data_IF_598680598440
#
_entry.id   IF_598680598440
#
_cell.length_a   1.000
_cell.length_b   1.000
_cell.length_c   1.000
_cell.angle_alpha   90.00
_cell.angle_beta   90.00
_cell.angle_gamma   90.00
#
_symmetry.space_group_name_H-M   'P 1'
#
loop_
_entity.id
_entity.type
_entity.pdbx_description
1 polymer ?
#
# COMPACT_ATOMS: atom_id res chain seq x y z
N UNK A 1 23.27 11.40 1.80
CA UNK A 1 22.40 11.09 1.44
C UNK A 1 22.42 10.61 -0.15
N UNK A 2 22.70 9.74 -0.50
CA UNK A 2 22.77 9.54 -2.18
C UNK A 2 21.65 8.84 -2.38
N UNK A 3 21.23 9.27 -3.57
CA UNK A 3 19.92 8.93 -4.40
C UNK A 3 20.58 8.05 -5.38
N UNK A 4 19.94 7.07 -5.85
CA UNK A 4 20.06 6.48 -6.64
C UNK A 4 19.26 6.40 -7.89
N UNK A 5 19.73 7.66 -8.97
CA UNK A 5 19.47 8.11 -10.05
C UNK A 5 19.24 6.94 -11.14
N UNK A 6 18.20 6.51 -11.66
CA UNK A 6 18.17 6.19 -13.37
C UNK A 6 17.82 6.77 -14.15
N UNK A 7 18.33 7.51 -15.55
CA UNK A 7 17.94 8.23 -16.42
C UNK A 7 17.73 7.10 -17.48
N UNK A 8 16.23 7.20 -18.17
CA UNK A 8 15.98 7.05 -19.41
C UNK A 8 15.07 8.29 -20.21
N UNK A 9 15.46 8.25 -21.44
CA UNK A 9 15.25 9.30 -22.18
C UNK A 9 13.60 8.81 -23.01
N UNK A 10 12.59 9.44 -22.93
CA UNK A 10 11.98 10.56 -24.31
C UNK A 10 10.92 10.82 -24.29
N UNK A 11 10.45 12.05 -25.00
CA UNK A 11 8.67 12.53 -24.45
C UNK A 11 7.91 12.30 -25.39
N UNK A 12 6.65 12.23 -24.58
CA UNK A 12 5.09 11.94 -25.42
C UNK A 12 5.11 13.46 -25.68
N UNK A 13 4.96 13.48 -27.05
CA UNK A 13 4.30 15.03 -27.28
C UNK A 13 2.93 15.23 -27.48
N UNK A 14 2.50 16.06 -26.65
CA UNK A 14 0.94 16.57 -26.30
C UNK A 14 0.73 17.70 -27.49
N UNK A 15 -0.28 17.39 -28.46
CA UNK A 15 -0.52 18.13 -29.45
C UNK A 15 -1.98 19.05 -28.76
N UNK A 16 -2.10 20.11 -29.22
CA UNK A 16 -3.29 20.59 -28.57
C UNK A 16 -4.27 20.96 -29.29
N UNK A 17 -5.23 20.49 -29.06
CA UNK A 17 -6.36 21.13 -30.58
C UNK A 17 -6.69 22.15 -30.87
N UNK A 18 -7.19 21.84 -32.35
CA UNK A 18 -6.87 22.91 -33.06
C UNK A 18 -8.54 23.63 -33.70
N UNK A 19 -8.88 24.94 -32.72
CA UNK A 19 -10.12 25.60 -32.42
C UNK A 19 -10.24 26.40 -34.40
N UNK A 20 -11.29 25.80 -35.14
CA UNK A 20 -11.55 25.99 -36.64
C UNK A 20 -12.58 27.42 -36.15
N UNK A 21 -12.13 28.43 -36.57
CA UNK A 21 -12.72 30.09 -36.97
C UNK A 21 -13.37 29.70 -38.33
N UNK A 22 -14.50 30.05 -38.11
CA UNK A 22 -15.73 29.80 -38.91
C UNK A 22 -15.63 31.25 -39.64
N UNK A 23 -15.31 31.04 -41.21
CA UNK A 23 -15.91 32.18 -42.22
C UNK A 23 -16.52 32.08 -43.13
N UNK A 24 -17.80 32.49 -44.16
CA UNK A 24 -18.35 31.85 -45.39
C UNK A 24 -17.63 32.00 -46.62
N UNK A 25 -17.85 31.07 -47.15
CA UNK A 25 -17.76 30.65 -49.12
C UNK A 25 -16.55 30.22 -49.35
N UNK A 26 -17.15 29.15 -50.27
CA UNK A 26 -16.70 28.33 -51.55
C UNK A 26 -15.62 27.91 -51.24
N UNK A 27 -15.26 26.86 -50.90
CA UNK A 27 -14.98 25.83 -51.54
C UNK A 27 -14.83 24.16 -50.68
N UNK A 28 -14.91 23.54 -51.09
CA UNK A 28 -15.17 22.31 -50.65
C UNK A 28 -13.53 21.57 -49.63
N UNK A 29 -12.98 22.56 -48.79
CA UNK A 29 -12.46 22.39 -47.09
C UNK A 29 -12.97 20.86 -46.88
N UNK A 30 -11.96 19.58 -47.66
CA UNK A 30 -11.53 18.43 -46.82
C UNK A 30 -11.21 18.60 -45.48
N UNK A 31 -12.46 18.57 -44.40
CA UNK A 31 -11.90 18.87 -43.24
C UNK A 31 -11.60 17.35 -43.08
N UNK A 32 -9.73 17.01 -42.61
CA UNK A 32 -9.59 16.09 -42.14
C UNK A 32 -9.78 15.65 -40.99
N UNK A 33 -10.53 14.80 -40.85
CA UNK A 33 -10.89 14.14 -39.26
C UNK A 33 -9.38 14.01 -38.72
N UNK A 34 -8.92 15.20 -37.97
CA UNK A 34 -7.79 14.36 -37.40
C UNK A 34 -8.36 13.14 -35.92
N UNK A 35 -7.94 11.98 -36.55
CA UNK A 35 -7.94 11.21 -36.05
C UNK A 35 -7.78 11.43 -34.38
N UNK A 36 -9.53 11.55 -33.30
CA UNK A 36 -9.41 11.80 -32.35
C UNK A 36 -8.04 11.05 -31.10
N UNK A 37 -7.30 11.86 -31.15
CA UNK A 37 -5.66 11.38 -30.82
C UNK A 37 -6.42 10.49 -29.26
N UNK A 38 -6.56 8.90 -28.92
CA UNK A 38 -6.66 8.80 -27.66
C UNK A 38 -5.67 9.18 -26.57
N UNK A 39 -5.77 9.96 -25.94
CA UNK A 39 -4.78 10.39 -24.86
C UNK A 39 -4.23 8.73 -24.38
N UNK A 40 -3.23 8.57 -24.52
CA UNK A 40 -2.21 7.62 -23.83
C UNK A 40 -2.07 7.69 -22.56
N UNK A 41 -2.82 7.69 -21.21
CA UNK A 41 -2.42 7.33 -19.97
C UNK A 41 -2.29 6.43 -19.15
N UNK A 42 -0.63 7.06 -18.61
CA UNK A 42 0.45 6.09 -17.65
C UNK A 42 -0.60 5.46 -16.22
N UNK A 43 -0.30 4.83 -15.72
CA UNK A 43 -0.88 4.16 -14.69
C UNK A 43 -0.07 3.22 -14.09
N UNK A 44 0.70 3.97 -12.85
CA UNK A 44 1.39 4.02 -11.85
C UNK A 44 0.77 3.60 -10.89
N UNK A 45 1.32 1.99 -10.36
CA UNK A 45 0.88 1.42 -9.43
C UNK A 45 1.25 0.99 -8.51
N UNK A 46 1.09 0.38 -7.13
CA UNK A 46 1.45 -0.58 -6.28
C UNK A 46 0.41 -1.57 -5.62
N UNK A 47 0.78 -2.34 -4.74
CA UNK A 47 -0.29 -2.90 -4.09
C UNK A 47 -0.98 -2.45 -3.35
N UNK A 48 -2.36 -1.92 -3.71
CA UNK A 48 -3.46 -0.81 -2.61
C UNK A 48 -4.46 -1.24 -1.93
N UNK A 49 -4.56 -1.49 -0.75
CA UNK A 49 -4.60 -2.26 0.44
C UNK A 49 -6.49 -1.15 -0.06
N UNK A 50 -6.64 0.20 -0.03
CA UNK A 50 -7.96 1.20 -0.40
C UNK A 50 -8.62 0.44 -1.58
N UNK A 51 -7.90 0.41 -2.41
CA UNK A 51 -8.19 -0.26 -4.02
C UNK A 51 -8.98 -2.01 -3.88
N UNK A 52 -8.04 -2.62 -3.07
CA UNK A 52 -8.45 -3.72 -2.56
C UNK A 52 -9.85 -4.30 -1.80
N UNK A 53 -10.07 -3.30 -1.13
CA UNK A 53 -11.05 -2.96 -0.13
C UNK A 53 -12.34 -2.84 -0.32
N UNK A 54 -11.91 -1.52 -1.90
CA UNK A 54 -13.26 -0.74 -2.47
C UNK A 54 -13.81 -1.92 -3.15
N UNK A 55 -13.17 -2.39 -4.21
CA UNK A 55 -13.75 -3.79 -4.69
C UNK A 55 -14.12 -5.17 -4.28
N UNK A 56 -14.15 -4.89 -2.97
CA UNK A 56 -15.03 -6.07 -1.94
C UNK A 56 -14.13 -7.33 -1.79
N UNK A 57 -12.42 -7.14 -1.73
CA UNK A 57 -11.32 -7.71 -1.39
C UNK A 57 -11.38 -8.01 -0.04
N UNK A 58 -10.14 -9.02 0.42
CA UNK A 58 -9.56 -8.83 1.69
C UNK A 58 -8.39 -8.11 1.38
N UNK A 59 -8.07 -6.81 1.82
CA UNK A 59 -6.30 -6.58 1.74
C UNK A 59 -5.82 -7.07 2.71
N UNK A 60 -4.33 -7.12 2.55
CA UNK A 60 -3.34 -8.06 3.53
C UNK A 60 -2.40 -6.31 3.65
N UNK A 61 -2.17 -6.47 5.15
CA UNK A 61 -0.88 -5.78 5.58
C UNK A 61 0.45 -6.01 5.98
N UNK A 62 0.16 -7.24 5.11
CA UNK A 62 1.76 -7.67 4.58
C UNK A 62 1.97 -7.09 2.87
N UNK A 63 2.53 -6.17 2.62
CA UNK A 63 2.22 -5.99 1.25
C UNK A 63 3.21 -7.09 0.26
N UNK A 64 2.41 -7.24 -0.75
CA UNK A 64 3.51 -8.12 -2.06
C UNK A 64 4.13 -7.18 -1.92
N UNK A 65 4.43 -6.11 -2.67
CA UNK A 65 5.10 -4.64 -2.85
C UNK A 65 6.03 -4.31 -2.13
N UNK A 66 6.34 -4.58 -0.40
CA UNK A 66 6.84 -3.72 0.12
C UNK A 66 8.19 -5.00 0.91
N UNK A 67 9.18 -5.02 0.96
CA UNK A 67 10.17 -5.62 1.47
C UNK A 67 10.66 -4.70 2.57
N UNK A 68 10.42 -4.80 4.35
CA UNK A 68 10.51 -3.92 5.03
C UNK A 68 11.32 -4.76 6.13
N UNK A 69 11.10 -5.99 6.82
CA UNK A 69 11.77 -6.37 7.73
C UNK A 69 11.82 -8.18 7.16
N UNK A 70 12.90 -8.65 8.04
CA UNK A 70 12.92 -10.34 8.29
C UNK A 70 11.64 -10.76 8.86
N UNK A 71 10.79 -11.66 8.50
CA UNK A 71 9.40 -11.64 9.37
C UNK A 71 10.25 -12.48 10.51
N UNK A 72 11.27 -13.25 10.50
CA UNK A 72 12.06 -13.97 11.84
C UNK A 72 13.46 -14.03 11.60
N UNK A 73 13.86 -13.23 12.96
CA UNK A 73 13.45 -12.55 13.56
C UNK A 73 13.20 -11.07 13.43
N UNK A 74 11.72 -10.74 13.68
CA UNK A 74 11.14 -9.54 13.72
C UNK A 74 12.28 -8.71 13.56
N UNK A 75 12.99 -8.39 12.63
CA UNK A 75 14.55 -6.71 12.90
C UNK A 75 13.90 -6.42 11.62
N UNK A 76 14.67 -4.97 11.47
CA UNK A 76 14.34 -3.74 10.70
C UNK A 76 15.81 -4.47 9.59
N UNK A 77 15.29 -4.64 8.46
CA UNK A 77 16.28 -4.76 7.45
C UNK A 77 17.02 -3.29 6.60
N UNK A 78 18.14 -3.18 6.54
CA UNK A 78 19.11 -2.07 6.58
C UNK A 78 18.67 -1.47 5.07
N UNK A 79 17.86 -2.17 4.29
CA UNK A 79 17.53 -0.92 3.30
C UNK A 79 15.41 -1.43 2.81
N UNK A 80 14.83 -0.96 2.86
CA UNK A 80 13.34 -0.91 2.71
C UNK A 80 13.32 -0.96 1.13
N UNK A 81 12.77 -1.87 0.61
CA UNK A 81 12.36 -1.72 -1.04
C UNK A 81 10.65 -1.94 -1.16
N UNK A 82 10.66 -1.11 -2.39
CA UNK A 82 8.72 -0.81 -2.65
C UNK A 82 9.38 -1.28 -4.30
N UNK A 83 8.39 -2.20 -4.61
CA UNK A 83 8.29 -2.48 -5.97
C UNK A 83 6.47 -1.42 -6.92
N UNK A 84 7.15 -0.77 -7.93
CA UNK A 84 5.89 0.30 -8.65
C UNK A 84 6.29 -0.75 -9.99
N UNK A 85 4.71 -0.62 -10.77
CA UNK A 85 4.71 -0.96 -12.08
C UNK A 85 4.05 -0.60 -12.42
N UNK A 86 3.87 -0.01 -13.76
CA UNK A 86 2.91 0.78 -15.00
C UNK A 86 2.05 -0.49 -15.54
N UNK A 87 0.94 0.03 -15.26
CA UNK A 87 -0.55 -0.89 -15.72
C UNK A 87 -1.13 -0.90 -16.65
N UNK A 88 -0.40 0.47 -17.55
CA UNK A 88 -1.03 0.95 -18.44
C UNK A 88 -0.56 0.27 -20.01
N UNK A 89 -1.00 -0.16 -21.08
CA UNK A 89 0.05 -1.12 -21.90
C UNK A 89 -0.19 -0.05 -23.34
N UNK A 90 -0.42 1.00 -22.99
CA UNK A 90 -0.55 2.37 -23.84
C UNK A 90 0.46 3.52 -23.95
N UNK A 91 0.47 3.72 -22.77
CA UNK A 91 1.61 4.74 -21.99
C UNK A 91 2.12 4.51 -21.43
N UNK A 92 4.04 5.24 -21.68
CA UNK A 92 4.71 4.58 -20.59
C UNK A 92 4.50 5.99 -19.24
N UNK A 93 5.11 5.97 -18.02
CA UNK A 93 4.94 6.75 -16.76
C UNK A 93 6.38 7.24 -16.84
N UNK A 94 6.58 7.94 -17.54
CA UNK A 94 7.97 8.94 -17.00
C UNK A 94 8.00 9.79 -16.07
N UNK A 95 9.10 9.70 -15.19
CA UNK A 95 9.07 10.89 -14.01
C UNK A 95 7.83 11.01 -12.97
N UNK A 96 7.92 9.35 -12.72
CA UNK A 96 7.08 8.94 -12.06
C UNK A 96 7.33 8.66 -10.38
N UNK A 97 7.21 10.30 -9.61
CA UNK A 97 7.44 10.34 -8.20
C UNK A 97 7.21 9.54 -7.37
N UNK A 98 7.94 8.78 -6.37
CA UNK A 98 7.50 7.90 -5.44
C UNK A 98 7.90 7.94 -4.06
N UNK A 99 7.05 8.50 -3.64
CA UNK A 99 7.33 8.81 -1.98
C UNK A 99 7.32 7.76 -0.87
N UNK A 100 8.19 7.96 -0.10
CA UNK A 100 8.37 6.63 1.26
C UNK A 100 8.48 6.94 2.51
N UNK A 101 7.19 6.79 3.28
CA UNK A 101 6.81 7.68 4.65
C UNK A 101 7.32 6.16 5.75
N UNK A 102 7.25 6.32 6.67
CA UNK A 102 6.96 5.70 8.02
C UNK A 102 6.09 6.32 9.35
N UNK A 103 5.68 4.92 9.89
CA UNK A 103 4.68 5.89 11.26
C UNK A 103 5.43 4.49 12.51
N UNK A 104 4.74 5.23 13.71
CA UNK A 104 4.94 3.62 14.76
C UNK A 104 3.77 3.43 14.01
N UNK A 105 3.85 1.98 14.64
CA UNK A 105 3.19 0.37 14.33
C UNK A 105 1.47 0.74 15.02
N UNK A 106 0.58 0.88 14.32
CA UNK A 106 -1.00 1.13 14.60
C UNK A 106 -1.59 1.81 13.36
N UNK A 107 -3.08 1.86 13.84
CA UNK A 107 -3.50 2.21 12.75
C UNK A 107 -3.91 3.65 12.76
N UNK A 108 -3.65 4.34 11.59
CA UNK A 108 -4.54 5.70 11.32
C UNK A 108 -2.99 6.73 12.40
N UNK A 109 -1.85 5.66 12.37
CA UNK A 109 -0.78 7.03 12.68
C UNK A 109 -0.70 7.53 12.03
N UNK A 110 0.11 8.93 12.82
CA UNK A 110 0.97 10.14 11.88
C UNK A 110 2.12 9.69 11.13
N UNK A 111 2.29 10.11 10.14
CA UNK A 111 3.52 9.53 9.03
C UNK A 111 4.78 10.32 8.90
N UNK A 112 5.83 10.23 9.02
CA UNK A 112 7.03 10.51 8.61
C UNK A 112 7.56 10.46 7.38
N UNK A 113 7.68 11.58 6.49
CA UNK A 113 8.80 11.10 5.42
C UNK A 113 9.86 10.52 5.24
N UNK A 114 10.24 9.15 4.73
CA UNK A 114 12.09 8.56 4.97
C UNK A 114 12.43 9.14 3.11
N UNK A 115 11.96 9.69 1.98
CA UNK A 115 12.37 10.56 1.43
C UNK A 115 11.79 10.26 -0.06
N UNK A 116 12.00 10.69 -1.39
CA UNK A 116 11.39 10.70 -2.61
C UNK A 116 12.37 10.03 -3.77
N UNK A 117 11.89 9.75 -4.29
CA UNK A 117 12.75 9.30 -5.70
C UNK A 117 12.29 9.31 -7.33
N UNK A 118 12.59 9.26 -7.88
CA UNK A 118 11.62 9.35 -9.43
C UNK A 118 12.43 8.17 -10.34
N UNK A 119 11.29 7.79 -10.95
CA UNK A 119 11.37 6.52 -11.95
C UNK A 119 10.72 6.34 -13.07
N UNK A 120 11.29 6.18 -14.33
CA UNK A 120 10.67 6.22 -15.70
C UNK A 120 10.12 4.47 -15.75
N UNK A 121 9.09 4.31 -15.87
CA UNK A 121 8.01 3.12 -16.15
C UNK A 121 7.66 2.68 -17.73
N UNK A 122 8.51 2.27 -18.44
CA UNK A 122 7.98 1.24 -19.65
C UNK A 122 6.06 0.84 -19.39
N UNK A 123 5.33 1.10 -20.87
CA UNK A 123 4.38 0.57 -21.00
C UNK A 123 4.37 -0.77 -20.47
N UNK A 124 2.96 -1.20 -19.88
CA UNK A 124 2.81 -2.84 -19.47
C UNK A 124 3.29 -3.97 -20.37
N UNK A 125 3.55 -4.96 -20.17
CA UNK A 125 4.58 -5.64 -20.97
C UNK A 125 5.47 -5.53 -21.76
N UNK A 126 6.29 -4.76 -21.65
CA UNK A 126 8.03 -4.39 -21.78
C UNK A 126 8.80 -4.15 -20.90
N UNK A 127 10.00 -4.55 -21.22
CA UNK A 127 11.14 -4.68 -19.95
C UNK A 127 11.28 -3.11 -19.42
N UNK A 128 11.38 -3.15 -18.11
CA UNK A 128 11.40 -1.77 -17.41
C UNK A 128 10.32 -1.27 -17.33
N UNK A 129 8.89 -1.83 -17.49
CA UNK A 129 7.47 -1.59 -16.99
C UNK A 129 7.08 -2.13 -14.92
N UNK A 130 8.35 -2.35 -14.86
CA UNK A 130 8.25 -2.76 -13.02
C UNK A 130 9.55 -1.94 -13.15
N UNK A 131 9.63 -1.62 -11.39
CA UNK A 131 11.10 -1.37 -10.89
C UNK A 131 10.96 -1.37 -9.55
N UNK A 132 12.13 -1.95 -8.57
CA UNK A 132 12.16 -1.94 -7.36
C UNK A 132 13.40 -1.02 -7.19
N UNK A 133 12.78 0.14 -5.96
CA UNK A 133 13.38 1.66 -5.23
C UNK A 133 13.31 0.55 -3.97
N UNK A 134 14.66 1.17 -4.04
CA UNK A 134 15.50 1.08 -2.49
C UNK A 134 15.77 2.45 -1.77
N UNK A 135 15.60 2.36 -0.35
CA UNK A 135 15.81 3.41 0.93
C UNK A 135 16.60 2.86 1.88
N UNK A 136 17.39 3.28 1.83
CA UNK A 136 18.22 3.12 3.21
C UNK A 136 16.93 3.37 4.78
N UNK A 137 16.97 2.45 5.87
CA UNK A 137 16.09 2.52 6.92
C UNK A 137 16.61 3.47 7.98
N UNK A 138 16.15 4.26 7.93
CA UNK A 138 16.52 5.19 9.08
C UNK A 138 16.53 4.88 10.47
N UNK A 139 17.67 5.53 10.83
CA UNK A 139 17.77 5.02 12.34
C UNK A 139 16.36 5.15 13.13
N UNK A 140 15.81 6.00 13.24
CA UNK A 140 14.14 6.27 14.03
C UNK A 140 13.85 5.02 13.56
N UNK A 141 13.29 4.55 12.56
CA UNK A 141 12.43 3.38 12.22
C UNK A 141 13.03 2.22 13.24
N UNK A 142 14.43 1.97 13.00
CA UNK A 142 15.23 0.72 13.81
C UNK A 142 14.98 1.00 15.30
N UNK A 143 14.89 2.08 15.74
CA UNK A 143 14.96 2.53 17.40
C UNK A 143 13.18 2.46 17.39
N UNK A 144 12.45 2.42 16.71
CA UNK A 144 10.85 2.28 17.25
C UNK A 144 10.91 0.96 17.25
N UNK A 145 11.40 -0.56 17.15
CA UNK A 145 11.05 -1.85 17.26
C UNK A 145 9.84 -2.17 16.34
N UNK A 146 8.54 -1.45 16.29
CA UNK A 146 7.82 -2.10 15.81
C UNK A 146 7.04 -0.61 14.76
N UNK A 147 6.65 -0.57 13.40
CA UNK A 147 6.14 0.58 12.50
C UNK A 147 5.92 0.03 11.39
N UNK A 148 4.88 0.75 10.68
CA UNK A 148 4.16 0.50 9.48
C UNK A 148 5.18 1.33 8.31
N UNK A 149 5.83 0.93 6.86
CA UNK A 149 5.81 1.36 6.04
C UNK A 149 4.79 1.72 4.93
N UNK A 150 4.92 3.01 4.32
CA UNK A 150 4.29 3.73 3.49
C UNK A 150 4.37 3.83 2.17
N UNK A 151 4.43 3.35 1.10
CA UNK A 151 4.16 4.18 -0.24
C UNK A 151 3.33 5.03 -0.98
N UNK A 152 3.60 5.91 -1.58
CA UNK A 152 2.31 6.75 -2.32
C UNK A 152 3.26 6.88 -3.63
N UNK A 153 2.88 6.79 -4.90
CA UNK A 153 3.03 7.49 -6.59
C UNK A 153 1.83 8.28 -6.57
N UNK A 154 2.65 9.00 -7.71
CA UNK A 154 2.72 10.46 -7.98
C UNK A 154 2.73 10.82 -9.32
N UNK A 155 2.17 10.56 -10.20
CA UNK A 155 2.38 11.06 -11.32
C UNK A 155 1.02 11.77 -12.39
N UNK A 156 1.45 12.68 -12.65
CA UNK A 156 0.29 14.23 -13.76
C UNK A 156 -0.64 13.69 -14.49
N UNK A 157 -0.57 12.24 -14.87
CA UNK A 157 -1.01 12.02 -16.38
C UNK A 157 -2.16 10.52 -15.85
N UNK A 158 -2.16 9.80 -14.22
CA UNK A 158 -2.36 9.07 -14.19
C UNK A 158 -3.57 9.01 -14.08
N UNK A 159 -4.17 7.42 -14.83
CA UNK A 159 -5.82 6.88 -14.97
C UNK A 159 -6.45 7.10 -13.87
N UNK A 160 -5.60 6.20 -12.57
CA UNK A 160 -6.35 5.60 -11.63
C UNK A 160 -5.64 5.72 -10.67
N UNK A 161 -5.73 7.27 -9.35
CA UNK A 161 -5.14 7.46 -8.66
C UNK A 161 -5.32 6.45 -7.49
N UNK A 162 -6.55 6.19 -7.35
CA UNK A 162 -6.77 5.11 -6.46
C UNK A 162 -5.69 3.71 -6.33
N UNK A 163 -5.29 3.26 -7.06
CA UNK A 163 -3.82 2.23 -7.21
C UNK A 163 -2.65 2.89 -6.55
N UNK A 164 -2.49 3.80 -6.14
CA UNK A 164 -1.36 4.68 -5.58
C UNK A 164 -0.68 4.30 -4.62
N UNK A 165 -1.27 4.08 -3.83
CA UNK A 165 -0.96 3.65 -2.03
C UNK A 165 -0.68 2.16 -1.74
N UNK A 166 0.54 1.74 -1.02
CA UNK A 166 0.35 0.64 -0.09
C UNK A 166 1.03 0.68 0.87
N UNK A 167 0.97 -0.08 1.78
CA UNK A 167 1.18 0.67 3.35
C UNK A 167 1.72 -1.47 3.80
N UNK A 168 2.82 -1.18 4.38
CA UNK A 168 2.89 -2.82 5.25
C UNK A 168 3.15 -2.44 7.17
N UNK A 169 2.51 -2.73 7.49
CA UNK A 169 2.27 -2.55 8.88
C UNK A 169 2.49 -3.72 9.68
N UNK A 170 3.19 -4.61 10.03
CA UNK A 170 3.21 -5.35 10.25
C UNK A 170 3.92 -6.24 11.60
N UNK A 171 3.65 -7.22 12.62
CA UNK A 171 4.02 -7.67 13.74
C UNK A 171 4.43 -9.03 13.90
N UNK A 172 4.63 -9.48 14.89
CA UNK A 172 4.33 -11.18 14.28
C UNK A 172 4.72 -12.23 15.90
N UNK A 173 4.73 -12.84 15.97
CA UNK A 173 5.14 -13.77 16.73
C UNK A 173 5.15 -15.68 16.82
N UNK A 174 6.04 -16.05 17.80
CA UNK A 174 5.99 -17.80 17.43
C UNK A 174 5.56 -18.39 17.66
N UNK A 175 4.68 -19.72 17.48
CA UNK A 175 3.79 -20.24 18.53
C UNK A 175 3.86 -21.50 18.25
N UNK A 176 3.57 -22.72 19.19
CA UNK A 176 3.31 -23.88 18.24
C UNK A 176 1.55 -23.90 18.89
N UNK A 177 0.76 -24.83 17.89
CA UNK A 177 -0.73 -24.71 18.09
C UNK A 177 -1.09 -24.69 19.27
N UNK A 178 -2.48 -24.78 19.69
CA UNK A 178 -3.05 -24.54 20.91
C UNK A 178 -3.01 -23.18 22.09
N UNK A 179 -1.98 -22.15 21.53
CA UNK A 179 -1.44 -21.12 22.27
C UNK A 179 -2.33 -19.48 22.06
N UNK A 180 -2.20 -18.57 22.65
CA UNK A 180 -2.82 -17.48 22.44
C UNK A 180 -1.80 -16.80 23.15
N UNK A 181 -1.85 -15.30 22.00
CA UNK A 181 -1.14 -14.15 22.48
C UNK A 181 -1.80 -13.14 22.26
N UNK A 182 -1.70 -11.86 22.70
CA UNK A 182 -2.41 -10.80 22.78
C UNK A 182 -1.23 -9.52 22.64
N UNK A 183 -2.03 -8.51 21.51
CA UNK A 183 -0.79 -7.47 21.02
C UNK A 183 -2.21 -6.13 21.78
N UNK A 184 -1.30 -5.63 22.56
CA UNK A 184 -1.97 -4.04 21.91
C UNK A 184 -1.94 -3.00 20.88
N UNK A 185 -2.80 -2.80 20.31
CA UNK A 185 -2.78 -1.87 19.02
C UNK A 185 -3.72 -0.57 19.21
N UNK A 186 -1.96 0.98 18.68
CA UNK A 186 -3.14 1.48 19.24
C UNK A 186 -3.82 2.16 17.81
N UNK A 187 -4.98 2.68 17.99
CA UNK A 187 -5.52 3.17 16.84
C UNK A 187 -5.80 4.77 16.93
N UNK A 188 -6.14 5.36 15.88
CA UNK A 188 -5.58 6.97 15.86
C UNK A 188 -6.88 7.30 15.09
N UNK A 189 -7.71 8.23 15.65
CA UNK A 189 -8.68 9.04 14.14
C UNK A 189 -7.70 9.97 13.63
N UNK A 190 -7.30 10.35 12.47
CA UNK A 190 -6.54 11.11 12.00
C UNK A 190 -7.49 12.32 11.43
N UNK A 191 -8.93 12.41 11.64
CA UNK A 191 -9.31 13.56 11.28
C UNK A 191 -9.62 14.18 11.43
N UNK A 192 -10.22 15.99 11.58
CA UNK A 192 -10.57 16.82 12.34
C UNK A 192 -11.90 16.72 13.10
N UNK A 193 -12.42 15.54 12.83
CA UNK A 193 -13.87 15.37 13.49
C UNK A 193 -13.83 14.09 14.85
N UNK A 194 -14.68 14.25 15.58
CA UNK A 194 -14.82 12.63 16.18
C UNK A 194 -15.28 11.84 15.07
N UNK A 195 -15.39 10.85 15.16
CA UNK A 195 -15.50 9.37 14.47
C UNK A 195 -15.97 8.05 14.78
N UNK A 196 -16.50 7.54 14.73
CA UNK A 196 -16.50 5.77 14.62
C UNK A 196 -15.93 4.89 14.09
N UNK A 197 -14.94 4.02 14.30
CA UNK A 197 -13.92 3.82 13.67
C UNK A 197 -14.37 2.70 14.29
N UNK A 198 -14.79 1.04 13.26
CA UNK A 198 -14.95 -0.46 12.95
C UNK A 198 -13.50 -0.45 12.61
N UNK A 199 -13.52 -1.61 13.95
CA UNK A 199 -12.18 -3.11 13.53
C UNK A 199 -12.64 -4.27 13.00
N UNK A 200 -12.30 -4.86 12.01
CA UNK A 200 -12.71 -6.11 11.50
C UNK A 200 -11.20 -6.75 11.46
N UNK A 201 -11.88 -8.03 11.18
CA UNK A 201 -10.55 -9.32 11.27
C UNK A 201 -10.71 -10.06 9.78
N UNK A 202 -9.53 -10.16 8.94
CA UNK A 202 -9.28 -11.14 7.60
C UNK A 202 -7.78 -11.99 7.70
N UNK A 203 -7.64 -12.76 6.66
CA UNK A 203 -8.94 -13.53 6.25
C UNK A 203 -9.63 -14.46 7.02
N UNK A 204 -10.68 -14.81 6.23
CA UNK A 204 -11.57 -15.59 7.25
C UNK A 204 -11.11 -17.01 7.30
N UNK A 205 -10.31 -17.18 7.45
CA UNK A 205 -9.81 -18.68 7.92
C UNK A 205 -9.26 -17.94 9.09
N UNK A 206 -8.65 -16.93 9.82
CA UNK A 206 -8.12 -17.02 10.66
C UNK A 206 -8.93 -16.20 11.91
N UNK A 207 -10.01 -15.07 11.09
CA UNK A 207 -11.16 -14.95 12.17
C UNK A 207 -11.55 -15.02 13.19
N UNK A 208 -12.00 -16.60 13.47
CA UNK A 208 -12.65 -17.13 14.07
C UNK A 208 -11.33 -17.57 14.65
N UNK A 209 -10.16 -17.29 14.70
CA UNK A 209 -8.88 -17.21 16.38
C UNK A 209 -8.97 -16.12 16.48
N UNK A 210 -9.23 -14.80 16.40
CA UNK A 210 -8.95 -13.58 16.50
C UNK A 210 -10.35 -12.97 17.25
N UNK A 211 -10.08 -11.86 18.41
CA UNK A 211 -10.53 -11.11 18.78
C UNK A 211 -10.09 -9.94 18.89
N UNK A 212 -10.58 -9.11 18.61
CA UNK A 212 -11.07 -7.09 18.61
C UNK A 212 -11.52 -6.77 19.84
N UNK A 213 -10.80 -6.10 20.82
CA UNK A 213 -11.70 -5.26 22.04
C UNK A 213 -11.49 -4.03 22.41
N UNK A 214 -12.12 -2.89 22.39
CA UNK A 214 -13.49 -2.99 21.48
C UNK A 214 -12.90 -2.96 19.96
N UNK A 215 -14.18 -3.38 19.68
CA UNK A 215 -14.13 -3.94 17.94
C UNK A 215 -14.66 -2.24 17.17
N UNK A 216 -15.39 -1.25 18.11
CA UNK A 216 -15.57 -0.27 17.88
C UNK A 216 -15.03 0.85 18.58
N UNK A 217 -15.02 1.99 18.25
CA UNK A 217 -14.43 3.27 18.89
C UNK A 217 -14.91 4.39 18.37
N UNK A 218 -15.34 5.04 19.41
CA UNK A 218 -15.47 6.21 18.95
C UNK A 218 -14.70 7.66 19.57
N UNK A 219 -13.50 8.01 18.65
CA UNK A 219 -12.64 8.99 19.16
C UNK A 219 -12.93 10.52 18.31
N UNK A 220 -12.40 11.47 19.36
CA UNK A 220 -12.21 13.30 19.14
C UNK A 220 -11.11 12.92 18.12
N UNK A 221 -10.96 13.94 17.10
CA UNK A 221 -10.05 14.42 16.52
C UNK A 221 -8.30 14.28 16.83
N UNK A 222 -7.90 14.07 16.13
CA UNK A 222 -6.00 13.82 16.65
C UNK A 222 -6.44 12.45 17.75
N UNK A 223 -7.72 11.61 18.50
CA UNK A 223 -7.41 11.51 19.57
C UNK A 223 -7.24 9.64 19.43
N UNK A 224 -6.54 9.06 19.97
CA UNK A 224 -5.94 7.32 20.29
C UNK A 224 -6.77 7.01 21.34
N UNK A 225 -6.73 5.42 20.64
CA UNK A 225 -7.19 4.40 22.01
C UNK A 225 -6.24 3.50 21.71
N UNK A 226 -6.05 2.46 22.54
CA UNK A 226 -5.35 0.73 22.57
C UNK A 226 -6.62 -0.03 22.29
N UNK A 227 -6.76 -1.03 21.49
CA UNK A 227 -7.14 -1.91 21.58
C UNK A 227 -6.58 -3.31 21.76
N UNK A 228 -7.09 -4.36 21.89
CA UNK A 228 -6.33 -5.40 22.30
C UNK A 228 -6.87 -6.55 21.35
N UNK A 229 -6.45 -7.06 20.31
CA UNK A 229 -5.90 -8.20 19.42
C UNK A 229 -5.59 -9.38 20.47
N UNK A 230 -6.61 -9.95 20.32
CA UNK A 230 -6.36 -11.80 20.91
C UNK A 230 -6.74 -12.59 19.82
N UNK A 231 -5.25 -13.56 19.45
CA UNK A 231 -5.15 -14.63 18.91
C UNK A 231 -5.21 -15.95 19.58
N UNK A 232 -6.23 -16.68 18.79
CA UNK A 232 -6.32 -18.01 19.75
C UNK A 232 -5.84 -19.20 18.93
N UNK A 233 -4.71 -19.82 18.45
CA UNK A 233 -4.70 -20.80 17.68
C UNK A 233 -5.13 -21.81 17.89
N UNK A 234 -6.24 -22.62 16.91
CA UNK A 234 -7.13 -23.74 17.53
C UNK A 234 -5.94 -25.06 17.56
N UNK A 235 -5.89 -25.97 18.80
CA UNK A 235 -5.33 -27.22 18.48
C UNK A 235 -5.35 -28.20 17.34
N UNK A 236 -6.34 -27.83 16.83
CA UNK A 236 -6.43 -28.58 15.53
C UNK A 236 -5.59 -28.22 14.20
N UNK A 237 -5.06 -26.43 14.32
CA UNK A 237 -3.93 -26.46 13.22
C UNK A 237 -2.91 -27.96 13.34
N UNK A 238 -2.71 -27.89 11.88
CA UNK A 238 -1.62 -28.98 11.72
C UNK A 238 -0.68 -28.00 12.32
N UNK A 239 0.64 -29.21 12.71
CA UNK A 239 1.82 -28.95 12.86
C UNK A 239 2.42 -28.72 11.88
N UNK A 240 3.30 -27.87 11.88
CA UNK A 240 4.73 -27.55 10.83
C UNK A 240 5.10 -28.96 10.19
N UNK A 241 5.63 -29.04 9.14
CA UNK A 241 6.51 -30.46 8.86
C UNK A 241 7.82 -29.95 9.67
N UNK A 242 8.52 -30.68 10.15
CA UNK A 242 9.96 -30.31 10.97
C UNK A 242 11.17 -30.16 10.01
N UNK A 243 11.27 -28.66 9.97
CA UNK A 243 12.25 -27.74 9.18
C UNK A 243 11.47 -26.65 8.37
N UNK A 244 10.18 -26.93 8.14
CA UNK A 244 9.26 -25.94 7.75
C UNK A 244 8.47 -24.82 8.50
N UNK A 245 8.76 -23.76 8.19
CA UNK A 245 8.04 -22.51 9.19
C UNK A 245 6.42 -22.24 8.44
N UNK A 246 5.26 -22.81 8.70
CA UNK A 246 3.97 -22.46 8.00
C UNK A 246 3.85 -20.91 8.77
N UNK A 247 3.36 -20.12 7.74
CA UNK A 247 3.20 -18.88 8.28
C UNK A 247 1.23 -18.29 8.01
N UNK A 248 0.57 -18.01 8.98
CA UNK A 248 -0.37 -17.27 8.85
C UNK A 248 -0.26 -15.72 9.34
N UNK A 249 -1.35 -14.92 8.79
CA UNK A 249 -1.37 -13.65 9.05
C UNK A 249 -2.81 -13.30 8.86
N UNK A 250 -3.51 -12.49 10.45
CA UNK A 250 -4.24 -11.55 11.01
C UNK A 250 -3.94 -10.19 10.31
N UNK A 251 -5.04 -10.08 9.66
CA UNK A 251 -5.11 -8.65 9.05
C UNK A 251 -6.57 -7.89 9.73
N UNK A 252 -5.66 -6.66 10.54
CA UNK A 252 -6.73 -5.99 11.46
C UNK A 252 -7.42 -4.69 10.61
N UNK A 253 -8.37 -4.39 9.82
CA UNK A 253 -8.75 -3.73 9.22
C UNK A 253 -9.44 -2.44 9.57
N UNK A 254 -9.40 -1.24 10.19
CA UNK A 254 -9.99 -0.45 10.47
C UNK A 254 -10.63 0.43 9.42
N UNK A 255 -11.99 0.64 9.73
CA UNK A 255 -12.95 1.65 8.77
C UNK A 255 -13.75 2.78 9.58
N UNK A 256 -14.36 4.11 8.60
CA UNK A 256 -14.73 4.88 9.16
C UNK A 256 -15.93 5.05 8.33
N UNK A 257 -17.39 4.69 8.65
CA UNK A 257 -18.29 5.11 8.07
C UNK A 257 -18.15 3.90 6.99
N UNK A 258 -17.78 2.76 6.70
CA UNK A 258 -17.35 1.85 5.87
C UNK A 258 -16.29 2.53 4.88
N UNK A 259 -15.64 3.41 5.23
CA UNK A 259 -14.50 3.92 4.17
C UNK A 259 -12.99 3.73 4.71
N UNK A 260 -12.37 3.46 4.30
CA UNK A 260 -10.75 2.17 4.79
C UNK A 260 -10.37 3.33 5.19
N UNK A 261 -9.45 3.53 6.67
CA UNK A 261 -9.20 3.88 7.30
C UNK A 261 -7.61 3.68 7.65
N UNK A 262 -7.18 2.16 7.15
CA UNK A 262 -5.86 1.59 7.11
C UNK A 262 -5.75 -0.02 8.08
N UNK A 263 -4.65 -0.70 8.40
CA UNK A 263 -4.71 -1.63 9.31
C UNK A 263 -3.20 -2.12 9.87
N UNK A 264 -3.49 -3.09 10.14
CA UNK A 264 -2.40 -3.54 10.81
C UNK A 264 -2.52 -5.46 10.16
N UNK A 265 -1.04 -5.95 10.04
CA UNK A 265 -1.07 -7.66 9.71
C UNK A 265 -0.45 -8.43 11.24
N UNK A 266 -0.73 -9.25 11.93
CA UNK A 266 -0.08 -10.09 12.66
C UNK A 266 0.45 -11.23 12.08
N UNK A 267 1.12 -11.58 11.49
CA UNK A 267 2.62 -12.64 11.13
C UNK A 267 2.72 -13.92 12.42
N UNK A 268 1.84 -15.02 12.45
CA UNK A 268 1.90 -16.17 13.13
C UNK A 268 2.89 -17.23 12.39
N UNK A 269 3.87 -17.87 12.92
CA UNK A 269 4.83 -18.92 12.65
C UNK A 269 4.80 -19.75 13.79
N UNK A 270 4.19 -20.59 13.01
CA UNK A 270 3.74 -22.01 13.67
C UNK A 270 5.54 -22.83 13.81
N UNK A 271 5.78 -23.43 15.05
CA UNK A 271 6.96 -23.92 15.56
C UNK A 271 6.42 -25.86 15.10
N UNK A 272 7.36 -26.54 14.62
CA UNK A 272 6.99 -27.94 14.73
C UNK A 272 7.25 -29.04 15.78
#
# INVERSE_FOLDING_TARGET
MENATVVLKNPAVVSRGSICSARPKSRSSCCLKVPKQIIQDPDPSTYDQQLVFSTGGAPTFNSPDLDTVDIWPLRPIPAITATVRNLSTQASANNTRVDLSWSTWGIGMPRTAIGSTFVDLARAGFAGSEATLSWTTPAAVTAAGLYGIFVSIVHPYDTDPYNNSGEQTMNGFQTSTGRSKSFVVPVRNPTGSTQTIDLTVGPAQVAPWTTVVPSTLTLGAGAQQNVMVHINVPSSVPASPPGTLISAGVDVLATIGGVYLGGINIAILFDA
#
